data_IF_758620746898
#
_entry.id   IF_758620746898
#
_cell.length_a   1.000
_cell.length_b   1.000
_cell.length_c   1.000
_cell.angle_alpha   90.00
_cell.angle_beta   90.00
_cell.angle_gamma   90.00
#
_symmetry.space_group_name_H-M   'P 1'
#
loop_
_entity.id
_entity.type
_entity.pdbx_description
1 polymer ?
#
# COMPACT_ATOMS: atom_id res chain seq x y z
N UNK A 1 3.44 -13.57 -4.93
CA UNK A 1 3.22 -15.46 -4.61
C UNK A 1 2.95 -15.10 -3.45
N UNK A 2 1.71 -15.62 -2.79
CA UNK A 2 2.22 -15.11 -1.24
C UNK A 2 3.06 -17.04 -0.90
N UNK A 3 3.58 -16.94 0.47
CA UNK A 3 4.11 -17.54 0.74
C UNK A 3 3.61 -18.45 1.86
N UNK A 4 3.22 -20.10 1.70
CA UNK A 4 2.42 -21.12 3.31
C UNK A 4 3.61 -21.31 3.91
N UNK A 5 2.77 -21.59 4.83
CA UNK A 5 3.14 -22.12 6.13
C UNK A 5 2.88 -23.12 6.77
N UNK A 6 2.96 -24.30 6.24
CA UNK A 6 2.16 -25.44 6.37
C UNK A 6 3.02 -25.49 8.00
N UNK A 7 3.50 -25.19 8.92
CA UNK A 7 3.93 -25.38 10.52
C UNK A 7 3.39 -24.57 11.01
N UNK A 8 2.90 -23.89 11.11
CA UNK A 8 2.16 -22.85 11.97
C UNK A 8 0.59 -22.68 11.22
N UNK A 9 0.28 -22.87 9.94
CA UNK A 9 -0.91 -23.25 9.44
C UNK A 9 -1.33 -21.86 8.67
N UNK A 10 -0.13 -20.73 8.30
CA UNK A 10 -0.57 -19.51 7.99
C UNK A 10 0.07 -19.27 6.15
N UNK A 11 -1.05 -18.62 5.66
CA UNK A 11 -0.44 -17.75 3.95
C UNK A 11 0.22 -16.81 5.11
N UNK A 12 1.11 -16.07 4.36
CA UNK A 12 1.86 -14.98 4.46
C UNK A 12 1.58 -14.22 3.19
N UNK A 13 1.10 -13.23 3.28
CA UNK A 13 0.88 -12.04 2.07
C UNK A 13 1.36 -10.63 2.58
N UNK A 14 1.73 -10.37 1.10
CA UNK A 14 2.63 -8.84 1.06
C UNK A 14 2.02 -8.08 0.39
N UNK A 15 1.55 -6.96 1.05
CA UNK A 15 0.86 -5.60 0.23
C UNK A 15 1.85 -4.62 0.48
N UNK A 16 2.29 -3.75 -0.49
CA UNK A 16 2.49 -2.42 -0.66
C UNK A 16 2.45 -1.79 -1.05
N UNK A 17 2.67 -0.66 -0.18
CA UNK A 17 2.38 0.76 -0.17
C UNK A 17 3.07 1.36 -1.48
N UNK A 18 2.79 1.81 -2.77
CA UNK A 18 3.60 2.77 -4.10
C UNK A 18 2.67 4.04 -3.42
N UNK A 19 3.77 4.69 -4.78
CA UNK A 19 2.98 6.26 -4.82
C UNK A 19 4.18 7.32 -4.72
N UNK A 20 4.10 8.39 -5.00
CA UNK A 20 4.93 9.67 -5.21
C UNK A 20 6.02 9.54 -4.08
N UNK A 21 7.16 10.54 -3.92
CA UNK A 21 7.32 10.69 -2.94
C UNK A 21 6.81 11.89 -2.15
N UNK A 22 6.61 11.67 -0.55
CA UNK A 22 6.37 12.23 -0.15
C UNK A 22 4.64 12.50 0.02
N UNK A 23 4.04 10.92 -0.31
CA UNK A 23 2.69 11.28 -0.46
C UNK A 23 1.78 10.62 1.08
N UNK A 24 2.84 10.44 1.84
CA UNK A 24 2.39 9.35 3.14
C UNK A 24 2.64 8.43 3.04
N UNK A 25 3.10 7.13 2.09
CA UNK A 25 2.92 5.94 2.45
C UNK A 25 3.71 5.62 4.02
N UNK A 26 4.94 6.14 4.25
CA UNK A 26 5.63 6.06 5.61
C UNK A 26 4.70 6.17 6.94
N UNK A 27 3.77 7.49 6.82
CA UNK A 27 3.02 7.97 7.71
C UNK A 27 1.86 6.54 8.01
N UNK A 28 1.29 6.40 6.90
CA UNK A 28 0.46 5.16 7.19
C UNK A 28 0.67 4.15 7.68
N UNK A 29 2.11 3.76 7.35
CA UNK A 29 2.80 2.13 8.25
C UNK A 29 2.84 2.71 9.64
N UNK A 30 3.46 3.74 9.83
CA UNK A 30 3.45 3.98 11.08
C UNK A 30 2.65 4.06 11.94
N UNK A 31 0.93 5.09 11.44
CA UNK A 31 -0.11 5.03 12.05
C UNK A 31 -0.84 3.61 12.39
N UNK A 32 -0.72 2.28 11.44
CA UNK A 32 -1.41 1.00 11.58
C UNK A 32 -0.43 0.58 12.61
N UNK A 33 1.11 0.69 12.28
CA UNK A 33 1.56 -0.05 13.72
C UNK A 33 1.44 0.50 15.12
N UNK A 34 1.18 1.78 14.82
CA UNK A 34 1.50 2.33 16.60
C UNK A 34 -0.04 1.86 16.83
N UNK A 35 -1.09 2.06 16.46
CA UNK A 35 -2.54 1.25 16.59
C UNK A 35 -3.18 0.12 16.82
N UNK A 36 -2.15 -0.82 15.94
CA UNK A 36 -2.67 -2.62 16.30
C UNK A 36 -1.90 -2.74 17.44
N UNK A 37 -2.63 -3.76 18.03
CA UNK A 37 -2.90 -4.22 19.43
C UNK A 37 -0.88 -4.71 19.37
N UNK A 38 -0.22 -5.13 20.37
CA UNK A 38 1.26 -5.64 19.75
C UNK A 38 1.17 -7.00 19.91
N UNK A 39 0.61 -7.85 20.31
CA UNK A 39 0.16 -9.21 19.90
C UNK A 39 0.01 -9.57 18.68
N UNK A 40 -0.76 -8.50 17.96
CA UNK A 40 -0.71 -8.87 16.59
C UNK A 40 -0.18 -7.99 15.48
N UNK A 41 1.23 -7.64 15.84
CA UNK A 41 2.28 -6.91 14.89
C UNK A 41 3.56 -7.38 15.43
N UNK A 42 4.08 -7.88 14.20
CA UNK A 42 5.71 -7.56 14.41
C UNK A 42 6.92 -6.45 14.75
N UNK A 43 7.58 -6.05 15.11
CA UNK A 43 8.89 -5.35 14.97
C UNK A 43 8.87 -4.51 14.15
N UNK A 44 8.64 -3.29 13.59
CA UNK A 44 8.86 -2.63 12.43
C UNK A 44 10.41 -2.18 12.32
N UNK A 45 11.08 -2.74 10.93
CA UNK A 45 11.95 -2.70 10.66
C UNK A 45 11.98 -1.44 9.11
N UNK A 46 13.25 -1.11 9.40
CA UNK A 46 13.50 0.17 8.27
C UNK A 46 14.52 -0.37 7.19
N UNK A 47 15.02 0.03 6.35
CA UNK A 47 15.79 -0.15 5.29
C UNK A 47 16.30 1.65 5.18
N UNK A 48 17.07 1.79 5.75
CA UNK A 48 17.74 3.18 5.66
C UNK A 48 18.60 3.28 4.56
N UNK A 49 17.76 3.97 2.97
CA UNK A 49 19.09 4.90 1.92
C UNK A 49 19.34 6.34 3.27
N UNK A 50 20.31 6.48 1.87
CA UNK A 50 21.13 7.68 2.65
C UNK A 50 20.01 9.03 2.39
N UNK A 51 19.08 8.96 1.53
CA UNK A 51 17.62 9.79 1.78
C UNK A 51 16.07 9.63 2.36
N UNK A 52 16.14 8.05 2.25
CA UNK A 52 14.70 7.84 2.56
C UNK A 52 14.80 6.69 3.26
N UNK A 53 13.49 6.08 3.99
CA UNK A 53 13.19 5.55 5.01
C UNK A 53 12.34 4.28 4.36
N UNK A 54 12.59 3.14 3.83
CA UNK A 54 11.88 2.15 3.67
C UNK A 54 11.18 1.30 4.87
N UNK A 55 9.67 1.44 5.43
CA UNK A 55 9.64 0.42 6.25
C UNK A 55 8.67 -0.56 6.13
N UNK A 56 9.25 -2.09 6.52
CA UNK A 56 8.14 -2.74 6.87
C UNK A 56 8.07 -3.62 8.10
N UNK A 57 6.82 -3.96 8.52
CA UNK A 57 6.77 -5.12 9.58
C UNK A 57 5.63 -6.26 8.98
N UNK A 58 5.32 -7.15 9.75
CA UNK A 58 4.20 -8.39 9.95
C UNK A 58 2.88 -7.51 10.56
N UNK A 59 1.72 -8.11 10.62
CA UNK A 59 0.75 -8.09 11.45
C UNK A 59 -0.24 -9.45 10.90
N UNK A 60 -1.25 -9.69 12.14
CA UNK A 60 -1.89 -10.69 12.49
C UNK A 60 -3.27 -9.92 11.93
N UNK A 61 -4.33 -9.97 10.71
CA UNK A 61 -5.54 -8.81 10.77
C UNK A 61 -6.16 -9.18 11.89
N UNK A 62 -6.97 -7.83 12.35
CA UNK A 62 -7.87 -7.62 13.81
C UNK A 62 -9.19 -8.58 13.44
N UNK A 63 -9.49 -8.53 12.09
CA UNK A 63 -10.57 -9.15 11.19
C UNK A 63 -9.78 -10.63 11.64
N UNK A 64 -10.43 -11.91 11.74
CA UNK A 64 -10.33 -13.55 11.87
C UNK A 64 -10.24 -13.29 9.96
N UNK A 65 -9.96 -13.37 9.49
CA UNK A 65 -9.64 -13.53 7.90
C UNK A 65 -9.03 -14.42 7.46
N UNK A 66 -9.28 -15.51 7.01
CA UNK A 66 -9.10 -17.36 6.90
C UNK A 66 -9.27 -17.53 5.78
N UNK A 67 -8.00 -18.12 5.01
CA UNK A 67 -8.13 -18.60 3.52
C UNK A 67 -8.44 -20.19 3.52
N UNK A 68 -9.44 -21.48 3.46
CA UNK A 68 -9.41 -22.66 4.09
C UNK A 68 -8.93 -23.44 4.83
N UNK A 69 -9.32 -22.30 5.83
CA UNK A 69 -8.95 -22.43 7.61
C UNK A 69 -7.71 -21.91 8.02
N UNK A 70 -6.51 -21.75 7.20
CA UNK A 70 -5.78 -20.94 7.67
C UNK A 70 -5.72 -19.61 7.70
N UNK A 71 -4.71 -19.17 8.73
CA UNK A 71 -4.56 -17.68 8.83
C UNK A 71 -3.60 -17.05 8.06
N UNK A 72 -4.10 -16.05 7.64
CA UNK A 72 -3.56 -14.61 6.99
C UNK A 72 -2.23 -13.96 7.86
N UNK A 73 -1.00 -14.08 7.29
CA UNK A 73 -0.17 -12.89 8.06
C UNK A 73 0.23 -12.17 6.73
N UNK A 74 0.01 -10.93 6.86
CA UNK A 74 0.07 -10.03 6.11
C UNK A 74 1.61 -9.17 6.56
N UNK A 75 2.30 -8.47 5.35
CA UNK A 75 3.94 -8.29 5.31
C UNK A 75 3.23 -6.93 4.62
N UNK A 76 3.69 -5.80 5.09
CA UNK A 76 3.70 -4.41 5.02
C UNK A 76 4.99 -3.49 4.20
N UNK A 77 5.03 -3.16 3.28
CA UNK A 77 6.20 -2.40 2.65
C UNK A 77 5.68 -1.46 2.17
N UNK A 78 6.27 -0.12 2.57
CA UNK A 78 6.34 1.48 2.00
C UNK A 78 7.66 0.90 0.86
N UNK A 79 7.49 1.67 -0.41
CA UNK A 79 8.59 2.18 -1.39
C UNK A 79 9.02 3.42 -0.92
N UNK A 80 10.21 3.80 -1.32
CA UNK A 80 10.83 4.90 -1.51
C UNK A 80 10.28 5.61 -2.16
N UNK A 81 10.12 6.73 -2.36
CA UNK A 81 8.85 7.61 -3.48
C UNK A 81 9.90 8.33 -4.17
N UNK A 82 11.48 8.54 -3.95
CA UNK A 82 12.55 9.50 -4.96
C UNK A 82 13.04 8.64 -5.93
N UNK A 83 12.90 9.76 -7.44
CA UNK A 83 13.00 8.96 -8.66
C UNK A 83 14.67 7.98 -9.04
N UNK A 84 15.55 8.13 -8.20
CA UNK A 84 16.82 7.65 -7.56
C UNK A 84 16.71 6.31 -7.29
N UNK A 85 15.74 5.74 -6.74
CA UNK A 85 15.32 4.74 -5.93
C UNK A 85 14.74 3.67 -7.22
N UNK A 86 14.27 3.81 -8.33
CA UNK A 86 13.22 3.08 -9.11
C UNK A 86 13.69 1.67 -9.50
N UNK A 87 14.99 0.99 -9.16
CA UNK A 87 15.65 -0.45 -9.02
C UNK A 87 15.02 -0.77 -7.65
N UNK A 88 15.28 -0.15 -6.64
CA UNK A 88 14.73 -0.68 -5.06
C UNK A 88 13.05 -0.20 -5.29
N UNK A 89 12.53 0.19 -5.80
CA UNK A 89 10.81 -0.12 -5.95
C UNK A 89 10.34 -1.09 -6.72
N UNK A 90 11.22 -1.48 -7.48
CA UNK A 90 10.87 -2.35 -8.46
C UNK A 90 10.94 -3.72 -7.66
N UNK A 91 12.16 -4.33 -6.80
CA UNK A 91 12.47 -4.90 -5.89
C UNK A 91 11.84 -5.22 -4.87
N UNK A 92 11.11 -4.16 -4.24
CA UNK A 92 10.13 -4.51 -3.49
C UNK A 92 8.89 -4.78 -4.17
N UNK A 93 8.53 -4.55 -5.06
CA UNK A 93 7.09 -4.74 -5.92
C UNK A 93 7.24 -5.95 -6.40
N UNK A 94 8.68 -7.32 -6.35
CA UNK A 94 8.68 -8.16 -6.96
C UNK A 94 7.72 -9.42 -5.10
N UNK A 95 6.68 -9.96 -6.02
CA UNK A 95 6.12 -11.05 -5.17
C UNK A 95 4.98 -10.15 -4.50
N UNK A 96 4.45 -8.75 -4.35
CA UNK A 96 3.72 -8.83 -3.93
C UNK A 96 2.50 -8.51 -4.26
N UNK A 97 1.40 -9.18 -3.44
CA UNK A 97 0.22 -9.86 -3.14
C UNK A 97 -1.13 -8.66 -3.66
N UNK A 98 -0.64 -7.62 -3.13
CA UNK A 98 -1.85 -6.71 -3.34
C UNK A 98 -1.00 -4.74 -3.27
N UNK A 99 -1.61 -4.02 -3.46
CA UNK A 99 -0.82 -3.09 -3.51
C UNK A 99 -2.02 -1.64 -3.49
N UNK A 100 -1.36 -0.80 -2.19
CA UNK A 100 -2.23 0.57 -1.72
C UNK A 100 -0.98 1.49 -2.64
N UNK A 101 -2.09 2.30 -3.63
CA UNK A 101 -1.59 3.50 -4.14
C UNK A 101 -1.73 4.72 -3.27
N UNK A 102 -1.18 5.50 -2.82
CA UNK A 102 -1.17 6.42 -2.04
C UNK A 102 -1.05 7.80 -2.88
N UNK A 103 -1.90 8.41 -3.05
CA UNK A 103 -1.47 9.93 -3.90
C UNK A 103 -1.59 11.03 -3.54
N UNK A 104 -1.56 12.06 -3.40
CA UNK A 104 -0.86 13.25 -3.05
C UNK A 104 -2.28 14.35 -3.31
N UNK A 105 -2.73 14.50 -2.19
CA UNK A 105 -4.38 15.71 -2.85
C UNK A 105 -4.21 16.76 -3.06
N UNK A 106 -2.71 17.58 -3.02
CA UNK A 106 -2.47 18.93 -2.91
C UNK A 106 -2.16 19.05 -4.65
N UNK A 107 -3.14 19.82 -5.54
CA UNK A 107 -3.08 19.99 -6.67
C UNK A 107 -1.74 20.32 -7.30
N UNK A 108 -0.68 20.74 -6.33
CA UNK A 108 0.68 20.61 -7.15
C UNK A 108 1.57 19.37 -7.07
N UNK A 109 0.61 18.34 -6.94
CA UNK A 109 1.49 17.26 -6.82
C UNK A 109 0.26 16.48 -7.80
N UNK A 110 -0.24 16.97 -8.59
CA UNK A 110 -1.51 15.68 -9.77
C UNK A 110 -0.24 15.45 -10.55
N UNK A 111 0.42 15.80 -11.10
CA UNK A 111 1.72 15.02 -12.07
C UNK A 111 2.28 13.91 -11.25
N UNK A 112 2.70 14.12 -10.10
CA UNK A 112 3.64 13.31 -9.57
C UNK A 112 3.06 11.98 -9.54
N UNK A 113 1.95 12.24 -9.00
CA UNK A 113 0.73 11.64 -8.95
C UNK A 113 0.65 10.14 -10.42
N UNK A 114 0.26 11.04 -11.66
CA UNK A 114 0.05 10.33 -12.56
C UNK A 114 1.20 9.54 -12.97
N UNK A 115 2.38 10.32 -12.57
CA UNK A 115 4.11 9.72 -13.28
C UNK A 115 4.36 8.33 -12.66
N UNK A 116 3.78 8.85 -11.03
CA UNK A 116 3.89 7.38 -10.50
C UNK A 116 3.13 6.17 -10.30
N UNK A 117 2.03 6.57 -10.88
CA UNK A 117 1.28 5.56 -11.20
C UNK A 117 1.34 4.63 -12.41
N UNK A 118 1.70 5.30 -13.40
CA UNK A 118 2.10 4.75 -14.79
C UNK A 118 3.51 4.49 -14.72
N UNK A 119 4.49 4.33 -13.20
CA UNK A 119 5.48 3.84 -13.37
C UNK A 119 5.27 2.30 -12.73
N UNK A 120 3.93 2.65 -11.77
CA UNK A 120 3.43 1.37 -11.15
C UNK A 120 3.24 0.18 -12.70
N UNK A 121 2.54 0.79 -13.26
CA UNK A 121 2.01 -0.15 -14.44
C UNK A 121 3.32 -0.61 -14.85
N UNK A 122 3.99 -0.17 -15.15
CA UNK A 122 5.89 -0.34 -16.09
C UNK A 122 6.27 -1.86 -15.21
N UNK A 123 6.37 -1.41 -14.14
CA UNK A 123 6.46 -2.36 -13.00
C UNK A 123 6.22 -3.75 -12.96
N UNK A 124 4.91 -3.51 -13.19
CA UNK A 124 3.94 -4.68 -12.90
C UNK A 124 4.31 -5.84 -14.22
N UNK A 125 4.30 -4.53 -15.47
CA UNK A 125 4.01 -5.11 -16.09
C UNK A 125 6.07 -6.26 -16.65
N UNK A 126 6.41 -5.46 -16.17
CA UNK A 126 7.91 -6.51 -15.76
C UNK A 126 8.02 -8.02 -15.31
N UNK A 127 6.93 -8.03 -14.23
CA UNK A 127 6.90 -9.25 -13.50
C UNK A 127 5.53 -10.03 -14.37
N UNK A 128 5.20 -9.33 -15.62
CA UNK A 128 4.00 -10.26 -16.38
C UNK A 128 2.68 -10.19 -15.43
N UNK A 129 2.73 -9.26 -14.60
CA UNK A 129 1.46 -8.70 -13.88
C UNK A 129 0.60 -7.64 -14.48
N UNK A 130 -0.34 -7.54 -14.43
CA UNK A 130 -1.63 -6.27 -14.76
C UNK A 130 -2.09 -5.89 -13.42
N UNK A 131 -2.34 -4.65 -14.13
CA UNK A 131 -3.79 -3.71 -12.77
C UNK A 131 -4.76 -4.67 -12.58
N UNK A 132 -5.21 -5.47 -13.45
CA UNK A 132 -6.50 -6.02 -13.58
C UNK A 132 -6.42 -7.40 -12.61
N UNK A 133 -5.32 -7.86 -12.70
CA UNK A 133 -5.03 -9.17 -12.04
C UNK A 133 -4.76 -9.15 -10.62
N UNK A 134 -4.02 -8.03 -10.10
CA UNK A 134 -3.58 -7.66 -8.92
C UNK A 134 -4.45 -6.96 -8.20
N UNK A 135 -4.67 -7.48 -6.62
CA UNK A 135 -5.34 -6.78 -6.01
C UNK A 135 -5.24 -5.47 -5.84
N UNK A 136 -5.42 -3.92 -6.39
CA UNK A 136 -5.20 -2.26 -5.82
C UNK A 136 -6.02 -1.47 -5.33
N UNK A 137 -6.04 -0.80 -4.30
CA UNK A 137 -6.48 0.54 -4.19
C UNK A 137 -5.80 1.92 -3.68
N UNK A 138 -6.73 2.91 -4.18
CA UNK A 138 -6.16 4.17 -4.15
C UNK A 138 -6.63 4.70 -2.86
N UNK A 139 -5.49 5.47 -1.99
CA UNK A 139 -5.77 6.60 -1.39
C UNK A 139 -5.31 7.75 -1.26
N UNK A 140 -6.14 8.52 -1.71
CA UNK A 140 -6.38 10.25 -1.77
C UNK A 140 -5.71 10.50 -0.77
N UNK A 141 -4.78 10.70 0.09
CA UNK A 141 -4.07 11.37 1.13
C UNK A 141 -4.04 12.54 0.99
N UNK A 142 -3.97 13.45 2.37
CA UNK A 142 -3.41 14.67 2.72
C UNK A 142 -5.25 15.49 2.26
N UNK A 143 -6.36 15.23 2.54
CA UNK A 143 -7.67 15.87 2.25
C UNK A 143 -7.81 17.05 2.67
N UNK A 144 -7.04 17.10 3.81
CA UNK A 144 -6.97 18.41 5.23
C UNK A 144 -6.08 19.63 4.40
N UNK A 145 -5.62 19.39 3.16
CA UNK A 145 -4.54 20.53 2.61
C UNK A 145 -5.81 21.67 2.20
N UNK A 146 -5.74 23.05 2.86
CA UNK A 146 -6.51 23.97 1.78
C UNK A 146 -6.49 24.21 0.47
N UNK A 147 -7.40 23.85 -0.31
CA UNK A 147 -7.56 23.38 -1.60
C UNK A 147 -6.79 22.54 -2.40
N UNK A 148 -7.06 21.39 -1.26
CA UNK A 148 -7.03 19.73 -1.91
C UNK A 148 -7.63 19.40 -3.05
N UNK A 149 -7.72 18.41 -3.77
CA UNK A 149 -8.23 18.28 -5.27
C UNK A 149 -9.46 17.35 -4.67
N UNK A 150 -10.12 17.40 -5.33
CA UNK A 150 -11.77 16.62 -4.74
C UNK A 150 -11.54 15.21 -5.38
N UNK A 151 -11.96 14.07 -4.37
CA UNK A 151 -12.46 12.88 -5.09
C UNK A 151 -12.37 12.70 -6.34
N UNK A 152 -13.47 13.66 -6.46
CA UNK A 152 -13.84 12.97 -8.55
C UNK A 152 -12.31 13.79 -9.37
N UNK A 153 -11.94 14.86 -8.68
CA UNK A 153 -10.58 15.20 -9.51
C UNK A 153 -9.63 14.33 -9.34
N UNK A 154 -9.25 13.54 -8.39
CA UNK A 154 -8.86 12.43 -8.20
C UNK A 154 -8.64 11.31 -9.17
N UNK A 155 -10.21 10.84 -8.66
CA UNK A 155 -11.03 9.61 -9.54
C UNK A 155 -10.58 10.00 -11.33
N UNK A 156 -10.61 11.10 -11.26
CA UNK A 156 -10.75 11.27 -13.22
C UNK A 156 -9.21 10.84 -13.70
N UNK A 157 -8.17 11.39 -12.97
CA UNK A 157 -6.62 11.51 -13.40
C UNK A 157 -6.56 9.93 -12.92
N UNK A 158 -6.97 8.91 -12.03
CA UNK A 158 -6.14 8.20 -11.31
C UNK A 158 -6.59 6.91 -11.66
N UNK A 159 -8.22 6.86 -11.69
CA UNK A 159 -9.28 5.58 -11.03
C UNK A 159 -9.80 5.42 -12.50
N UNK A 160 -9.13 5.11 -13.52
CA UNK A 160 -10.01 4.76 -14.87
C UNK A 160 -10.34 3.28 -14.78
N UNK A 161 -9.52 2.47 -13.98
CA UNK A 161 -10.15 1.30 -13.81
C UNK A 161 -11.21 1.23 -12.66
N UNK A 162 -11.57 1.73 -11.98
CA UNK A 162 -12.61 1.85 -11.26
C UNK A 162 -12.31 1.04 -9.58
N UNK A 163 -10.82 1.11 -9.02
CA UNK A 163 -10.21 0.80 -7.81
C UNK A 163 -11.12 1.39 -6.65
N UNK A 164 -11.12 0.53 -6.03
CA UNK A 164 -11.50 1.29 -4.63
C UNK A 164 -10.75 2.20 -3.78
N UNK A 165 -11.40 3.30 -3.54
CA UNK A 165 -11.18 4.55 -3.20
C UNK A 165 -11.22 5.02 -1.84
N UNK A 166 -10.19 5.93 -1.09
CA UNK A 166 -10.56 6.05 0.09
C UNK A 166 -9.99 7.43 0.37
N UNK A 167 -10.27 8.19 1.10
CA UNK A 167 -9.90 9.76 1.60
C UNK A 167 -9.45 9.22 2.37
N UNK A 168 -8.06 9.85 2.74
CA UNK A 168 -7.37 10.00 3.96
C UNK A 168 -6.49 11.08 4.81
N UNK A 169 -6.64 11.22 5.54
CA UNK A 169 -5.43 12.13 6.35
C UNK A 169 -4.44 11.40 7.62
N UNK A 170 -3.79 10.75 6.32
CA UNK A 170 -2.66 9.88 7.32
C UNK A 170 -1.96 10.03 8.30
N UNK A 171 -1.49 11.29 8.88
CA UNK A 171 -1.01 11.56 9.60
C UNK A 171 -2.05 11.63 11.37
N UNK A 172 -3.10 12.04 10.76
CA UNK A 172 -4.10 11.49 12.23
C UNK A 172 -4.70 9.85 12.55
N UNK A 173 -4.04 9.46 11.55
CA UNK A 173 -4.91 8.19 10.76
C UNK A 173 -6.52 7.79 10.60
N UNK A 174 -6.73 8.77 10.28
CA UNK A 174 -8.58 9.21 9.14
C UNK A 174 -8.19 8.16 7.96
N UNK A 175 -9.05 7.26 7.69
CA UNK A 175 -8.97 6.24 6.35
C UNK A 175 -7.81 5.56 5.71
N UNK A 176 -6.93 5.71 6.95
CA UNK A 176 -5.61 4.53 7.19
C UNK A 176 -6.68 3.39 7.18
N UNK A 177 -7.48 3.00 8.17
CA UNK A 177 -7.71 1.47 8.89
C UNK A 177 -9.00 0.98 7.14
N UNK A 178 -9.44 1.99 6.85
CA UNK A 178 -10.27 1.43 6.21
C UNK A 178 -9.67 1.19 4.49
N UNK A 179 -8.73 1.73 4.40
CA UNK A 179 -7.82 1.46 3.17
C UNK A 179 -6.94 -0.32 3.46
N UNK A 180 -6.63 0.10 4.85
CA UNK A 180 -5.82 -1.02 5.18
C UNK A 180 -6.62 -2.49 4.91
N UNK A 181 -8.44 -2.63 5.46
CA UNK A 181 -9.22 -3.55 5.72
C UNK A 181 -9.38 -4.08 3.95
N UNK A 182 -9.70 -2.89 3.16
CA UNK A 182 -9.89 -3.28 2.08
C UNK A 182 -8.94 -3.68 1.30
N UNK A 183 -7.68 -3.29 1.56
CA UNK A 183 -6.77 -4.56 0.88
C UNK A 183 -6.50 -5.69 0.96
N UNK A 184 -6.67 -5.71 2.05
CA UNK A 184 -6.18 -6.95 2.98
C UNK A 184 -7.53 -8.11 2.84
N UNK A 185 -8.68 -7.74 2.82
CA UNK A 185 -9.85 -8.44 1.88
C UNK A 185 -9.63 -9.07 0.26
N UNK A 186 -9.65 -7.52 -0.46
CA UNK A 186 -9.67 -7.96 -1.68
C UNK A 186 -8.22 -8.87 -1.94
N UNK A 187 -6.74 -9.02 -1.39
CA UNK A 187 -6.04 -9.61 -1.52
C UNK A 187 -6.21 -11.40 -0.95
N UNK A 188 -7.29 -11.32 0.17
CA UNK A 188 -7.81 -12.75 0.62
C UNK A 188 -8.43 -13.15 -0.09
N UNK A 189 -9.53 -13.04 -1.05
CA UNK A 189 -10.30 -13.77 -1.93
C UNK A 189 -9.45 -13.86 -3.03
N UNK A 190 -7.66 -13.44 -3.34
CA UNK A 190 -7.12 -14.33 -4.39
C UNK A 190 -6.11 -15.30 -4.15
N UNK A 191 -6.32 -15.34 -2.44
CA UNK A 191 -5.62 -16.35 -2.39
C UNK A 191 -5.96 -18.20 -2.38
#
# INVERSE_FOLDING_TARGET
MALIDIANREIHAKIVYYGPGLSGKTTNLVNIHRRLPAELRGEMKSIATEAERTLFFDFVPIEDIRVGGWAIRFHLYSVPGQDVYVRTRRAILGGADGIVFVADADPVRRRANTESLTELTEHLDHFQRTTETLPIVLQYNKIDLPGAMSRTDMDTSLNEVDWPTFEAIAIHGNGVRETLASISRLVARTL
#
